data_IF_488192960016
#
_entry.id   IF_488192960016
#
_cell.length_a   1.000
_cell.length_b   1.000
_cell.length_c   1.000
_cell.angle_alpha   90.00
_cell.angle_beta   90.00
_cell.angle_gamma   90.00
#
_symmetry.space_group_name_H-M   'P 1'
#
loop_
_entity.id
_entity.type
_entity.pdbx_description
1 polymer ?
2 polymer ?
#
loop_
_entity_poly.entity_id
_entity_poly.type
_entity_poly.pdbx_seq_one_letter_code
_entity_poly.pdbx_strand_id
2 'polyribonucleotide' 'GGCCAGGUAGCUCAGUUGGUAGAGCACUGGACUGAAAAUCCAGGUGUCGGCGGUUCGAUUCCGCCCCUGGCCACCA' ?
#
# COMPACT_ATOMS: atom_id res chain seq x y z
N UNK A 1 -2.61 -20.61 25.76
CA UNK A 1 -1.93 -21.89 25.65
C UNK A 1 -0.44 -21.68 25.39
N UNK A 2 -0.12 -20.55 24.77
CA UNK A 2 1.25 -20.23 24.39
C UNK A 2 2.16 -20.13 25.60
N UNK A 3 1.73 -19.37 26.60
CA UNK A 3 2.47 -19.25 27.84
C UNK A 3 2.55 -20.55 28.60
N UNK A 4 1.57 -21.44 28.36
CA UNK A 4 1.55 -22.75 28.97
C UNK A 4 2.60 -23.68 28.35
N UNK A 5 2.60 -23.78 27.03
CA UNK A 5 3.60 -24.58 26.31
C UNK A 5 5.00 -24.05 26.60
N UNK A 6 5.16 -22.73 26.51
CA UNK A 6 6.43 -22.08 26.85
C UNK A 6 6.84 -22.40 28.29
N UNK A 7 5.86 -22.44 29.18
CA UNK A 7 6.12 -22.84 30.56
C UNK A 7 6.70 -24.26 30.60
N UNK A 8 6.05 -25.19 29.89
CA UNK A 8 6.46 -26.59 29.90
C UNK A 8 7.85 -26.79 29.32
N UNK A 9 8.19 -26.01 28.30
CA UNK A 9 9.46 -26.17 27.59
C UNK A 9 10.60 -25.37 28.23
N UNK A 10 10.29 -24.61 29.27
CA UNK A 10 11.27 -23.79 29.95
C UNK A 10 11.78 -22.70 29.03
N UNK A 11 10.86 -22.15 28.24
CA UNK A 11 11.20 -21.12 27.28
C UNK A 11 10.50 -19.81 27.61
N UNK A 12 10.79 -18.78 26.83
CA UNK A 12 10.11 -17.51 26.97
C UNK A 12 9.76 -16.98 25.58
N UNK A 13 8.48 -16.79 25.32
CA UNK A 13 8.05 -16.24 24.04
C UNK A 13 7.43 -14.86 24.25
N UNK A 14 7.56 -13.99 23.26
CA UNK A 14 6.99 -12.64 23.36
C UNK A 14 6.40 -12.19 22.02
N UNK A 15 5.27 -11.49 22.06
CA UNK A 15 4.76 -10.81 20.88
C UNK A 15 5.73 -9.69 20.57
N UNK A 16 5.98 -9.42 19.30
CA UNK A 16 7.14 -8.60 18.94
C UNK A 16 6.93 -7.72 17.70
N UNK A 17 7.46 -6.50 17.76
CA UNK A 17 7.44 -5.60 16.62
C UNK A 17 6.17 -4.85 16.26
N UNK A 18 5.96 -4.78 14.94
CA UNK A 18 4.86 -4.03 14.36
C UNK A 18 3.55 -4.34 15.04
N UNK A 19 3.31 -5.64 15.24
CA UNK A 19 2.12 -6.10 15.92
C UNK A 19 1.92 -5.35 17.23
N UNK A 20 2.93 -5.37 18.09
CA UNK A 20 2.85 -4.68 19.38
C UNK A 20 2.49 -3.22 19.14
N UNK A 21 3.19 -2.59 18.19
CA UNK A 21 2.90 -1.22 17.82
C UNK A 21 1.42 -1.07 17.53
N UNK A 22 0.92 -1.89 16.60
CA UNK A 22 -0.47 -1.82 16.18
C UNK A 22 -1.42 -2.02 17.34
N UNK A 23 -1.02 -2.86 18.29
CA UNK A 23 -1.83 -3.12 19.46
C UNK A 23 -1.94 -1.85 20.29
N UNK A 24 -0.80 -1.21 20.49
CA UNK A 24 -0.74 0.02 21.24
C UNK A 24 -1.42 1.17 20.50
N UNK A 25 -1.55 1.01 19.19
CA UNK A 25 -2.23 1.99 18.36
C UNK A 25 -3.71 1.66 18.24
N UNK A 26 -4.13 0.61 18.95
CA UNK A 26 -5.51 0.19 18.94
C UNK A 26 -5.95 -0.43 17.64
N UNK A 27 -4.98 -0.83 16.81
CA UNK A 27 -5.29 -1.51 15.56
C UNK A 27 -5.25 -3.02 15.75
N UNK A 28 -6.28 -3.70 15.25
CA UNK A 28 -6.32 -5.17 15.32
C UNK A 28 -5.85 -5.80 14.02
N UNK A 29 -4.96 -6.78 14.16
CA UNK A 29 -4.37 -7.45 13.03
C UNK A 29 -4.40 -8.96 13.22
N UNK A 30 -4.44 -9.70 12.12
CA UNK A 30 -4.50 -11.15 12.18
C UNK A 30 -3.12 -11.80 12.07
N UNK A 31 -2.09 -10.97 11.99
CA UNK A 31 -0.74 -11.50 11.86
C UNK A 31 0.08 -11.16 13.09
N UNK A 32 0.41 -12.19 13.86
CA UNK A 32 1.16 -11.99 15.08
C UNK A 32 2.54 -12.65 14.98
N UNK A 33 3.54 -11.90 15.43
CA UNK A 33 4.93 -12.33 15.39
C UNK A 33 5.46 -12.58 16.80
N UNK A 34 6.00 -13.77 17.00
CA UNK A 34 6.58 -14.17 18.27
C UNK A 34 8.08 -14.31 18.19
N UNK A 35 8.74 -13.97 19.29
CA UNK A 35 10.15 -14.22 19.44
C UNK A 35 10.37 -15.13 20.65
N UNK A 36 11.04 -16.25 20.41
CA UNK A 36 11.26 -17.26 21.44
C UNK A 36 12.73 -17.32 21.86
N UNK A 37 12.95 -17.38 23.16
CA UNK A 37 14.27 -17.67 23.70
C UNK A 37 14.37 -19.17 23.94
N UNK A 38 15.19 -19.83 23.13
CA UNK A 38 15.14 -21.27 22.99
C UNK A 38 14.51 -21.62 21.65
N UNK A 39 14.23 -22.90 21.43
CA UNK A 39 13.82 -23.35 20.11
C UNK A 39 12.37 -22.96 19.79
N UNK A 40 12.21 -22.14 18.76
CA UNK A 40 10.90 -21.61 18.38
C UNK A 40 10.14 -22.66 17.57
N UNK A 41 10.89 -23.45 16.81
CA UNK A 41 10.31 -24.46 15.96
C UNK A 41 9.50 -25.47 16.76
N UNK A 42 10.03 -25.88 17.92
CA UNK A 42 9.34 -26.86 18.74
C UNK A 42 8.08 -26.26 19.35
N UNK A 43 8.19 -25.01 19.76
CA UNK A 43 7.05 -24.28 20.29
C UNK A 43 5.92 -24.27 19.28
N UNK A 44 6.22 -23.81 18.08
CA UNK A 44 5.25 -23.81 16.99
C UNK A 44 4.68 -25.20 16.70
N UNK A 45 5.54 -26.21 16.67
CA UNK A 45 5.10 -27.57 16.35
C UNK A 45 4.12 -28.10 17.40
N UNK A 46 4.41 -27.78 18.65
CA UNK A 46 3.59 -28.23 19.77
C UNK A 46 2.26 -27.50 19.74
N UNK A 47 2.33 -26.19 19.56
CA UNK A 47 1.14 -25.37 19.48
C UNK A 47 0.20 -25.88 18.40
N UNK A 48 0.75 -26.02 17.20
CA UNK A 48 -0.03 -26.50 16.06
C UNK A 48 -0.61 -27.88 16.32
N UNK A 49 0.20 -28.75 16.95
CA UNK A 49 -0.27 -30.11 17.23
C UNK A 49 -1.39 -30.13 18.28
N UNK A 50 -1.37 -29.19 19.20
CA UNK A 50 -2.37 -29.09 20.25
C UNK A 50 -3.67 -28.47 19.73
N UNK A 51 -3.55 -27.56 18.77
CA UNK A 51 -4.75 -26.99 18.17
C UNK A 51 -5.18 -27.83 16.99
N UNK A 52 -4.30 -28.74 16.60
CA UNK A 52 -4.61 -29.67 15.54
C UNK A 52 -4.66 -29.02 14.18
N UNK A 53 -3.67 -28.21 13.86
CA UNK A 53 -3.58 -27.54 12.56
C UNK A 53 -2.25 -27.84 11.88
N UNK A 54 -2.21 -27.66 10.57
CA UNK A 54 -0.98 -27.82 9.81
C UNK A 54 0.07 -26.81 10.26
N UNK A 55 1.34 -27.19 10.14
CA UNK A 55 2.44 -26.32 10.55
C UNK A 55 3.48 -26.24 9.43
N UNK A 56 4.17 -25.11 9.31
CA UNK A 56 5.15 -24.91 8.24
C UNK A 56 6.52 -24.52 8.80
N UNK A 57 7.39 -25.51 8.99
CA UNK A 57 8.75 -25.34 9.52
C UNK A 57 9.70 -24.71 8.52
N UNK A 58 10.61 -23.89 9.03
CA UNK A 58 11.74 -23.38 8.28
C UNK A 58 12.96 -23.42 9.20
N UNK A 59 13.61 -24.59 9.23
CA UNK A 59 14.71 -24.87 10.17
C UNK A 59 15.95 -24.03 9.89
N UNK A 60 16.19 -23.73 8.62
CA UNK A 60 17.35 -22.92 8.23
C UNK A 60 17.17 -21.48 8.68
N UNK A 61 15.94 -20.97 8.60
CA UNK A 61 15.62 -19.63 9.10
C UNK A 61 15.48 -19.66 10.62
N UNK A 62 15.07 -20.82 11.15
CA UNK A 62 14.83 -20.96 12.57
C UNK A 62 13.46 -20.42 12.93
N UNK A 63 12.56 -20.44 11.95
CA UNK A 63 11.23 -19.88 12.16
C UNK A 63 10.15 -20.84 11.66
N UNK A 64 8.94 -20.68 12.18
CA UNK A 64 7.83 -21.53 11.73
C UNK A 64 6.52 -20.75 11.62
N UNK A 65 5.65 -21.16 10.71
CA UNK A 65 4.39 -20.47 10.48
C UNK A 65 3.18 -21.41 10.64
N UNK A 66 2.16 -20.95 11.36
CA UNK A 66 0.96 -21.76 11.56
C UNK A 66 -0.29 -20.87 11.67
N UNK A 67 -1.40 -21.35 11.13
CA UNK A 67 -2.62 -20.55 11.12
C UNK A 67 -3.71 -21.12 12.02
N UNK A 68 -4.14 -20.32 12.99
CA UNK A 68 -5.25 -20.72 13.86
C UNK A 68 -6.44 -19.81 13.63
N UNK A 69 -7.50 -20.34 13.01
CA UNK A 69 -8.62 -19.53 12.61
C UNK A 69 -8.19 -18.50 11.60
N UNK A 70 -8.52 -17.23 11.86
CA UNK A 70 -8.06 -16.15 10.99
C UNK A 70 -6.70 -15.64 11.43
N UNK A 71 -6.27 -16.05 12.61
CA UNK A 71 -4.96 -15.65 13.09
C UNK A 71 -3.85 -16.32 12.29
N UNK A 72 -2.86 -15.51 11.91
CA UNK A 72 -1.67 -16.00 11.25
C UNK A 72 -0.50 -15.83 12.21
N UNK A 73 0.07 -16.95 12.65
CA UNK A 73 1.13 -16.89 13.63
C UNK A 73 2.47 -17.21 13.01
N UNK A 74 3.45 -16.37 13.33
CA UNK A 74 4.83 -16.62 12.94
C UNK A 74 5.72 -16.64 14.17
N UNK A 75 6.35 -17.78 14.41
CA UNK A 75 7.30 -17.91 15.51
C UNK A 75 8.72 -17.82 14.99
N UNK A 76 9.56 -17.14 15.76
CA UNK A 76 10.91 -16.90 15.33
C UNK A 76 11.86 -16.92 16.52
N UNK A 77 12.98 -17.60 16.35
CA UNK A 77 13.98 -17.68 17.39
C UNK A 77 14.69 -16.34 17.50
N UNK A 78 15.09 -15.99 18.73
CA UNK A 78 15.82 -14.75 18.97
C UNK A 78 17.24 -14.85 18.39
N UNK A 79 17.61 -13.85 17.60
CA UNK A 79 18.94 -13.80 16.99
C UNK A 79 19.53 -12.40 17.06
N UNK A 80 20.85 -12.33 17.14
CA UNK A 80 21.54 -11.05 17.26
C UNK A 80 21.90 -10.42 15.91
N UNK A 81 21.82 -11.22 14.84
CA UNK A 81 22.18 -10.73 13.51
C UNK A 81 21.05 -10.92 12.50
N UNK A 82 21.13 -10.20 11.38
CA UNK A 82 20.14 -10.28 10.33
C UNK A 82 20.47 -11.40 9.35
N UNK A 93 26.03 -19.19 20.42
CA UNK A 93 25.50 -18.54 21.61
C UNK A 93 24.06 -18.09 21.41
N UNK A 94 23.21 -18.34 22.42
CA UNK A 94 21.81 -17.91 22.38
C UNK A 94 21.66 -16.40 22.53
N UNK A 95 20.78 -15.79 21.74
CA UNK A 95 20.55 -14.35 21.80
C UNK A 95 19.40 -14.02 22.75
N UNK A 96 19.63 -12.99 23.57
CA UNK A 96 18.61 -12.51 24.50
C UNK A 96 17.54 -11.75 23.73
N UNK A 97 16.38 -11.60 24.35
CA UNK A 97 15.32 -10.80 23.75
C UNK A 97 15.85 -9.42 23.36
N UNK A 98 16.46 -8.74 24.33
CA UNK A 98 17.04 -7.41 24.13
C UNK A 98 17.94 -7.36 22.89
N UNK A 99 18.74 -8.40 22.68
CA UNK A 99 19.55 -8.48 21.48
C UNK A 99 18.71 -8.61 20.21
N UNK A 100 17.59 -9.30 20.30
CA UNK A 100 16.76 -9.46 19.10
C UNK A 100 16.00 -8.17 18.79
N UNK A 101 15.74 -7.38 19.83
CA UNK A 101 15.01 -6.13 19.66
C UNK A 101 15.89 -4.99 19.18
N UNK A 102 17.17 -5.04 19.52
CA UNK A 102 18.10 -3.96 19.21
C UNK A 102 18.40 -3.88 17.72
N UNK A 103 18.17 -4.98 17.03
CA UNK A 103 18.49 -5.10 15.61
C UNK A 103 17.36 -4.66 14.69
N UNK A 104 16.29 -4.09 15.25
CA UNK A 104 15.15 -3.66 14.43
C UNK A 104 15.29 -2.18 14.02
N UNK A 105 14.37 -1.67 13.23
CA UNK A 105 14.53 -0.34 12.64
C UNK A 105 14.30 0.81 13.62
N UNK A 106 13.03 1.04 13.97
CA UNK A 106 12.65 2.20 14.78
C UNK A 106 12.08 1.78 16.13
N UNK A 107 12.21 2.66 17.11
CA UNK A 107 11.77 2.41 18.48
C UNK A 107 10.33 1.96 18.64
N UNK A 108 9.44 2.45 17.80
CA UNK A 108 8.04 2.05 17.89
C UNK A 108 7.88 0.61 17.40
N UNK A 109 8.88 0.14 16.67
CA UNK A 109 8.92 -1.26 16.21
C UNK A 109 9.80 -2.15 17.10
N UNK A 110 10.39 -1.54 18.11
CA UNK A 110 11.40 -2.19 18.96
C UNK A 110 10.87 -2.78 20.26
N UNK A 111 9.55 -2.82 20.45
CA UNK A 111 9.03 -3.34 21.73
C UNK A 111 8.50 -4.79 21.67
N UNK A 112 8.15 -5.31 22.83
CA UNK A 112 7.69 -6.69 22.96
C UNK A 112 6.78 -6.87 24.18
N UNK A 113 5.87 -7.84 24.08
CA UNK A 113 4.93 -8.14 25.16
C UNK A 113 4.96 -9.62 25.53
N UNK A 114 5.31 -9.91 26.78
CA UNK A 114 5.38 -11.28 27.29
C UNK A 114 4.05 -12.05 27.30
N UNK A 115 4.06 -13.23 26.69
CA UNK A 115 2.94 -14.16 26.79
C UNK A 115 3.16 -15.22 27.85
N UNK A 116 4.31 -15.16 28.52
CA UNK A 116 4.61 -16.09 29.60
C UNK A 116 3.65 -15.90 30.76
N UNK A 117 3.19 -17.00 31.36
CA UNK A 117 2.05 -16.99 32.26
C UNK A 117 2.21 -16.11 33.50
N UNK A 118 3.43 -15.99 34.02
CA UNK A 118 3.64 -15.22 35.26
C UNK A 118 3.64 -13.71 35.05
N UNK A 119 4.37 -13.24 34.05
CA UNK A 119 4.49 -11.82 33.75
C UNK A 119 3.53 -11.33 32.66
N UNK A 120 2.61 -12.21 32.26
CA UNK A 120 1.72 -12.01 31.12
C UNK A 120 1.03 -10.64 31.14
N UNK A 121 1.09 -9.95 30.01
CA UNK A 121 0.50 -8.63 29.87
C UNK A 121 1.48 -7.50 30.08
N UNK A 122 2.74 -7.87 30.32
CA UNK A 122 3.77 -6.88 30.63
C UNK A 122 4.52 -6.41 29.41
N UNK A 123 4.46 -5.11 29.15
CA UNK A 123 5.17 -4.49 28.04
C UNK A 123 6.66 -4.36 28.31
N UNK A 124 7.47 -4.93 27.42
CA UNK A 124 8.92 -4.82 27.53
C UNK A 124 9.47 -3.77 26.58
N UNK A 125 9.95 -2.66 27.12
CA UNK A 125 10.51 -1.58 26.29
C UNK A 125 11.90 -1.16 26.78
N UNK A 126 12.92 -1.50 26.00
CA UNK A 126 14.31 -1.16 26.32
C UNK A 126 14.74 0.24 25.86
N UNK A 127 14.33 0.60 24.66
CA UNK A 127 14.80 1.81 23.99
C UNK A 127 13.85 3.01 24.08
N UNK A 128 12.78 2.87 24.86
CA UNK A 128 11.86 3.97 25.04
C UNK A 128 10.93 4.13 23.85
N UNK A 129 10.56 3.01 23.25
CA UNK A 129 9.65 3.00 22.13
C UNK A 129 8.28 3.49 22.55
N UNK A 130 7.94 3.25 23.82
CA UNK A 130 6.66 3.69 24.36
C UNK A 130 6.57 5.21 24.33
N UNK A 131 7.63 5.86 24.77
CA UNK A 131 7.70 7.31 24.76
C UNK A 131 7.61 7.86 23.34
N UNK A 132 8.37 7.26 22.43
CA UNK A 132 8.39 7.73 21.04
C UNK A 132 7.04 7.55 20.37
N UNK A 133 6.35 6.47 20.77
CA UNK A 133 4.99 6.25 20.32
C UNK A 133 4.08 7.31 20.91
N UNK A 134 4.40 7.69 22.14
CA UNK A 134 3.64 8.69 22.88
C UNK A 134 3.84 10.08 22.30
N UNK A 135 5.07 10.36 21.88
CA UNK A 135 5.42 11.66 21.32
C UNK A 135 5.35 11.72 19.79
N UNK A 136 4.87 10.63 19.18
CA UNK A 136 4.74 10.52 17.72
C UNK A 136 6.09 10.66 17.02
N UNK A 137 7.07 9.86 17.46
CA UNK A 137 8.44 9.98 16.96
C UNK A 137 8.96 8.77 16.20
N UNK A 138 9.38 8.99 14.96
CA UNK A 138 10.10 7.96 14.22
C UNK A 138 11.59 8.12 14.50
N UNK A 139 12.16 7.15 15.22
CA UNK A 139 13.50 7.29 15.76
C UNK A 139 14.32 6.02 15.57
N UNK A 140 15.44 6.14 14.87
CA UNK A 140 16.34 5.00 14.65
C UNK A 140 17.04 4.62 15.95
N UNK A 141 17.46 3.36 16.04
CA UNK A 141 18.05 2.85 17.28
C UNK A 141 19.51 3.27 17.41
N UNK A 142 20.20 3.37 16.29
CA UNK A 142 21.61 3.73 16.26
C UNK A 142 21.89 4.56 15.01
N UNK A 143 22.94 5.40 15.03
CA UNK A 143 23.33 6.26 13.90
C UNK A 143 23.45 5.51 12.59
N UNK A 144 24.06 4.34 12.67
CA UNK A 144 24.45 3.57 11.48
C UNK A 144 23.26 3.00 10.73
N UNK A 145 22.07 3.19 11.29
CA UNK A 145 20.83 2.52 10.87
C UNK A 145 20.56 2.51 9.35
N UNK A 146 20.38 3.68 8.77
CA UNK A 146 20.03 3.76 7.35
C UNK A 146 21.15 3.23 6.46
N UNK A 147 22.39 3.31 6.94
CA UNK A 147 23.52 2.78 6.20
C UNK A 147 23.41 1.27 6.08
N UNK A 148 23.02 0.63 7.17
CA UNK A 148 22.88 -0.83 7.19
C UNK A 148 21.84 -1.30 6.20
N UNK A 149 20.63 -0.78 6.34
CA UNK A 149 19.55 -1.10 5.43
C UNK A 149 18.95 0.19 4.85
N UNK A 150 19.45 0.61 3.68
CA UNK A 150 18.95 1.80 2.99
C UNK A 150 17.44 1.77 2.75
N UNK A 151 16.84 0.59 2.70
CA UNK A 151 15.40 0.47 2.46
C UNK A 151 14.60 1.17 3.56
N UNK A 152 15.13 1.17 4.77
CA UNK A 152 14.55 1.86 5.91
C UNK A 152 14.21 3.31 5.58
N UNK A 153 15.03 3.91 4.72
CA UNK A 153 14.83 5.30 4.33
C UNK A 153 13.39 5.50 3.91
N UNK A 154 12.92 4.65 2.99
CA UNK A 154 11.54 4.73 2.55
C UNK A 154 10.60 4.40 3.70
N UNK A 155 10.89 3.30 4.39
CA UNK A 155 10.04 2.81 5.47
C UNK A 155 9.71 3.92 6.47
N UNK A 156 10.74 4.59 6.96
CA UNK A 156 10.55 5.68 7.92
C UNK A 156 9.50 6.64 7.38
N UNK A 157 9.76 7.15 6.18
CA UNK A 157 8.85 8.06 5.52
C UNK A 157 7.45 7.47 5.50
N UNK A 158 7.36 6.24 5.01
CA UNK A 158 6.11 5.53 4.94
C UNK A 158 5.42 5.59 6.30
N UNK A 159 6.13 5.14 7.33
CA UNK A 159 5.55 5.14 8.68
C UNK A 159 5.12 6.55 9.06
N UNK A 160 6.02 7.51 8.86
CA UNK A 160 5.74 8.88 9.27
C UNK A 160 4.50 9.41 8.58
N UNK A 161 4.23 8.90 7.38
CA UNK A 161 3.05 9.29 6.64
C UNK A 161 1.80 8.68 7.22
N UNK A 162 1.84 7.40 7.54
CA UNK A 162 0.63 6.68 7.96
C UNK A 162 0.21 7.07 9.35
N UNK A 163 1.16 7.02 10.28
CA UNK A 163 0.86 7.29 11.68
C UNK A 163 0.88 8.77 11.94
N UNK A 164 1.20 9.53 10.89
CA UNK A 164 1.39 10.96 11.00
C UNK A 164 2.35 11.26 12.14
N UNK A 165 3.48 10.57 12.14
CA UNK A 165 4.54 10.89 13.09
C UNK A 165 5.55 11.79 12.43
N UNK A 166 6.53 12.22 13.23
CA UNK A 166 7.63 13.01 12.71
C UNK A 166 8.95 12.32 12.97
N UNK A 167 9.92 12.59 12.10
CA UNK A 167 11.28 12.09 12.23
C UNK A 167 12.03 12.90 13.26
N UNK A 168 12.68 12.23 14.21
CA UNK A 168 13.53 12.92 15.17
C UNK A 168 14.69 13.59 14.42
N UNK A 169 15.22 14.67 14.98
CA UNK A 169 16.30 15.42 14.35
C UNK A 169 17.49 14.51 14.01
N UNK A 170 17.80 13.60 14.93
CA UNK A 170 18.84 12.62 14.71
C UNK A 170 18.51 11.81 13.46
N UNK A 171 17.31 11.23 13.47
CA UNK A 171 16.82 10.39 12.41
C UNK A 171 16.77 11.13 11.07
N UNK A 172 16.30 12.37 11.11
CA UNK A 172 16.23 13.19 9.89
C UNK A 172 17.61 13.46 9.30
N UNK A 173 18.54 13.92 10.15
CA UNK A 173 19.91 14.20 9.71
C UNK A 173 20.54 12.97 9.09
N UNK A 174 20.45 11.85 9.81
CA UNK A 174 21.00 10.59 9.34
C UNK A 174 20.36 10.12 8.05
N UNK A 175 19.09 10.48 7.86
CA UNK A 175 18.38 10.10 6.65
C UNK A 175 18.92 10.88 5.46
N UNK A 176 18.93 12.19 5.62
CA UNK A 176 19.43 13.08 4.58
C UNK A 176 20.86 12.68 4.21
N UNK A 177 21.67 12.40 5.22
CA UNK A 177 23.04 11.94 5.01
C UNK A 177 23.08 10.60 4.29
N UNK A 178 22.10 9.74 4.58
CA UNK A 178 22.03 8.43 3.96
C UNK A 178 21.76 8.52 2.46
N UNK A 179 20.85 9.40 2.07
CA UNK A 179 20.56 9.55 0.64
C UNK A 179 21.67 10.33 -0.06
N UNK A 180 22.26 11.28 0.66
CA UNK A 180 23.35 12.09 0.12
C UNK A 180 24.58 11.27 -0.25
N UNK A 181 24.66 10.08 0.33
CA UNK A 181 25.75 9.15 0.03
C UNK A 181 25.31 8.20 -1.09
N UNK A 182 24.10 8.43 -1.60
CA UNK A 182 23.58 7.67 -2.72
C UNK A 182 23.37 6.20 -2.40
N UNK A 183 23.09 5.90 -1.14
CA UNK A 183 22.86 4.51 -0.72
C UNK A 183 21.58 3.97 -1.33
N UNK A 184 20.72 4.87 -1.81
CA UNK A 184 19.43 4.48 -2.36
C UNK A 184 19.60 3.67 -3.64
N UNK A 185 20.64 3.98 -4.41
CA UNK A 185 20.92 3.25 -5.64
C UNK A 185 21.60 1.92 -5.37
N UNK A 186 22.36 1.85 -4.29
CA UNK A 186 23.13 0.65 -3.97
C UNK A 186 22.26 -0.48 -3.43
N UNK A 187 21.18 -0.12 -2.74
CA UNK A 187 20.28 -1.11 -2.15
C UNK A 187 19.67 -2.02 -3.21
N UNK A 188 19.28 -3.25 -2.81
CA UNK A 188 18.62 -4.16 -3.76
C UNK A 188 17.37 -3.53 -4.37
N UNK A 189 17.29 -3.56 -5.69
CA UNK A 189 16.17 -2.97 -6.42
C UNK A 189 14.84 -3.55 -5.94
N UNK A 190 14.82 -4.86 -5.71
CA UNK A 190 13.61 -5.55 -5.33
C UNK A 190 13.03 -5.11 -4.01
N UNK A 191 13.89 -4.93 -3.02
CA UNK A 191 13.46 -4.50 -1.69
C UNK A 191 12.85 -3.12 -1.75
N UNK A 192 13.51 -2.23 -2.49
CA UNK A 192 13.04 -0.86 -2.66
C UNK A 192 11.70 -0.84 -3.37
N UNK A 193 11.63 -1.52 -4.50
CA UNK A 193 10.42 -1.55 -5.32
C UNK A 193 9.25 -2.07 -4.49
N UNK A 194 9.51 -3.13 -3.72
CA UNK A 194 8.50 -3.68 -2.84
C UNK A 194 8.07 -2.67 -1.77
N UNK A 195 9.04 -1.91 -1.26
CA UNK A 195 8.75 -0.87 -0.27
C UNK A 195 7.74 0.12 -0.84
N UNK A 196 8.03 0.60 -2.06
CA UNK A 196 7.13 1.51 -2.75
C UNK A 196 5.74 0.90 -2.97
N UNK A 197 5.72 -0.39 -3.33
CA UNK A 197 4.46 -1.09 -3.55
C UNK A 197 3.64 -1.14 -2.27
N UNK A 198 4.33 -1.22 -1.14
CA UNK A 198 3.69 -1.13 0.16
C UNK A 198 3.12 0.27 0.33
N UNK A 199 3.97 1.25 0.02
CA UNK A 199 3.64 2.65 0.24
C UNK A 199 2.36 3.05 -0.48
N UNK A 200 2.24 2.69 -1.75
CA UNK A 200 1.10 3.14 -2.54
C UNK A 200 -0.24 2.54 -2.08
N UNK A 201 -0.17 1.53 -1.21
CA UNK A 201 -1.40 0.90 -0.71
C UNK A 201 -1.90 1.58 0.56
N UNK A 202 -1.15 2.55 1.06
CA UNK A 202 -1.58 3.34 2.21
C UNK A 202 -2.63 4.35 1.78
N UNK A 203 -3.55 4.67 2.69
CA UNK A 203 -4.58 5.67 2.43
C UNK A 203 -4.00 7.07 2.60
N UNK A 204 -2.95 7.14 3.41
CA UNK A 204 -2.19 8.38 3.64
C UNK A 204 -0.98 8.46 2.69
N UNK A 205 -0.96 7.58 1.70
CA UNK A 205 0.12 7.50 0.73
C UNK A 205 0.53 8.86 0.14
N UNK A 206 -0.43 9.76 -0.02
CA UNK A 206 -0.13 11.11 -0.53
C UNK A 206 0.90 11.81 0.36
N UNK A 207 0.64 11.79 1.67
CA UNK A 207 1.58 12.34 2.67
C UNK A 207 2.97 11.73 2.55
N UNK A 208 2.97 10.42 2.31
CA UNK A 208 4.22 9.69 2.11
C UNK A 208 4.95 10.23 0.89
N UNK A 209 4.19 10.49 -0.17
CA UNK A 209 4.76 11.08 -1.37
C UNK A 209 5.32 12.45 -1.04
N UNK A 210 4.67 13.15 -0.12
CA UNK A 210 5.16 14.45 0.31
C UNK A 210 6.51 14.32 0.99
N UNK A 211 6.67 13.27 1.79
CA UNK A 211 7.96 13.02 2.41
C UNK A 211 8.99 12.58 1.37
N UNK A 212 8.50 11.88 0.35
CA UNK A 212 9.32 11.43 -0.77
C UNK A 212 9.90 12.62 -1.53
N UNK A 213 9.07 13.65 -1.70
CA UNK A 213 9.46 14.84 -2.42
C UNK A 213 10.35 15.68 -1.53
N UNK A 214 10.06 15.67 -0.23
CA UNK A 214 10.81 16.45 0.74
C UNK A 214 12.25 15.96 0.83
N UNK A 215 12.42 14.66 0.91
CA UNK A 215 13.76 14.10 1.06
C UNK A 215 14.36 13.63 -0.27
N UNK A 216 13.60 13.82 -1.35
CA UNK A 216 14.09 13.61 -2.72
C UNK A 216 14.58 12.20 -3.01
N UNK A 217 13.84 11.21 -2.51
CA UNK A 217 14.22 9.82 -2.72
C UNK A 217 13.81 9.28 -4.10
N UNK A 218 12.73 9.83 -4.66
CA UNK A 218 12.20 9.34 -5.94
C UNK A 218 13.19 9.53 -7.09
N UNK A 219 13.96 10.62 -7.03
CA UNK A 219 14.94 10.92 -8.06
C UNK A 219 16.00 9.83 -8.14
N UNK A 220 16.30 9.20 -7.02
CA UNK A 220 17.32 8.17 -6.96
C UNK A 220 16.81 6.83 -7.49
N UNK A 221 15.63 6.43 -7.04
CA UNK A 221 15.07 5.15 -7.44
C UNK A 221 14.62 5.15 -8.90
N UNK A 222 13.77 6.11 -9.26
CA UNK A 222 13.30 6.22 -10.63
C UNK A 222 14.32 7.01 -11.45
N UNK A 223 14.56 6.55 -12.67
CA UNK A 223 15.50 7.22 -13.55
C UNK A 223 14.78 8.19 -14.48
N UNK A 224 15.08 9.48 -14.32
CA UNK A 224 14.50 10.52 -15.15
C UNK A 224 13.38 11.28 -14.47
N UNK A 225 13.09 10.91 -13.22
CA UNK A 225 12.00 11.53 -12.48
C UNK A 225 12.45 12.83 -11.81
N UNK A 226 11.67 13.87 -12.01
CA UNK A 226 11.90 15.16 -11.34
C UNK A 226 10.58 15.77 -10.89
N UNK A 227 10.64 16.62 -9.88
CA UNK A 227 9.43 17.21 -9.30
C UNK A 227 9.13 18.62 -9.84
N UNK A 228 7.86 18.88 -10.10
CA UNK A 228 7.40 20.22 -10.44
C UNK A 228 6.04 20.50 -9.82
N UNK A 229 5.49 21.68 -10.10
CA UNK A 229 4.25 22.10 -9.46
C UNK A 229 3.03 21.44 -10.09
N UNK A 230 3.03 21.33 -11.41
CA UNK A 230 1.90 20.80 -12.15
C UNK A 230 1.52 19.39 -11.70
N UNK A 231 2.53 18.54 -11.57
CA UNK A 231 2.32 17.16 -11.14
C UNK A 231 1.75 17.12 -9.71
N UNK A 232 2.25 18.01 -8.86
CA UNK A 232 1.81 18.07 -7.47
C UNK A 232 0.33 18.45 -7.37
N UNK A 233 -0.03 19.54 -8.04
CA UNK A 233 -1.42 19.99 -8.07
C UNK A 233 -2.31 18.91 -8.69
N UNK A 234 -1.77 18.19 -9.67
CA UNK A 234 -2.47 17.07 -10.28
C UNK A 234 -2.74 15.99 -9.23
N UNK A 235 -1.76 15.78 -8.35
CA UNK A 235 -1.88 14.80 -7.28
C UNK A 235 -2.96 15.20 -6.28
N UNK A 236 -3.05 16.49 -5.96
CA UNK A 236 -4.07 16.95 -5.03
C UNK A 236 -5.47 16.89 -5.63
N UNK A 237 -5.58 17.31 -6.89
CA UNK A 237 -6.85 17.20 -7.61
C UNK A 237 -7.30 15.75 -7.65
N UNK A 238 -6.33 14.86 -7.89
CA UNK A 238 -6.55 13.43 -7.85
C UNK A 238 -7.05 13.01 -6.48
N UNK A 239 -6.49 13.63 -5.44
CA UNK A 239 -6.91 13.36 -4.08
C UNK A 239 -8.39 13.69 -3.89
N UNK A 240 -8.80 14.88 -4.34
CA UNK A 240 -10.20 15.30 -4.23
C UNK A 240 -11.15 14.40 -5.01
N UNK A 241 -10.76 14.09 -6.24
CA UNK A 241 -11.54 13.21 -7.10
C UNK A 241 -11.71 11.83 -6.45
N UNK A 242 -10.61 11.33 -5.89
CA UNK A 242 -10.61 10.07 -5.17
C UNK A 242 -11.55 10.14 -3.97
N UNK A 243 -11.53 11.25 -3.24
CA UNK A 243 -12.43 11.46 -2.12
C UNK A 243 -13.89 11.35 -2.53
N UNK A 244 -14.29 12.15 -3.51
CA UNK A 244 -15.68 12.15 -3.97
C UNK A 244 -16.11 10.78 -4.53
N UNK A 245 -15.27 10.21 -5.39
CA UNK A 245 -15.54 8.92 -6.02
C UNK A 245 -15.71 7.81 -4.98
N UNK A 246 -14.79 7.75 -4.03
CA UNK A 246 -14.83 6.77 -2.96
C UNK A 246 -15.91 7.11 -1.93
N UNK A 247 -16.51 8.28 -2.08
CA UNK A 247 -17.62 8.66 -1.21
C UNK A 247 -18.95 8.14 -1.76
N UNK A 248 -19.34 8.65 -2.93
CA UNK A 248 -20.65 8.30 -3.47
C UNK A 248 -20.68 6.92 -4.15
N UNK A 249 -19.64 6.62 -4.92
CA UNK A 249 -19.59 5.42 -5.74
C UNK A 249 -18.87 4.23 -5.08
N UNK A 250 -18.63 4.34 -3.77
CA UNK A 250 -17.70 3.48 -3.04
C UNK A 250 -17.81 1.98 -3.32
N UNK A 251 -18.97 1.52 -3.75
CA UNK A 251 -19.13 0.13 -4.17
C UNK A 251 -18.24 -0.20 -5.39
N UNK A 252 -17.90 0.84 -6.16
CA UNK A 252 -17.13 0.67 -7.39
C UNK A 252 -15.62 0.85 -7.23
N UNK A 253 -15.15 0.97 -5.99
CA UNK A 253 -13.75 1.28 -5.70
C UNK A 253 -12.72 0.39 -6.37
N UNK A 254 -11.61 0.98 -6.77
CA UNK A 254 -10.44 0.25 -7.26
C UNK A 254 -9.21 0.76 -6.50
N UNK A 255 -8.02 0.31 -6.89
CA UNK A 255 -6.80 0.74 -6.20
C UNK A 255 -6.40 2.14 -6.62
N UNK A 256 -6.39 3.07 -5.68
CA UNK A 256 -6.16 4.47 -5.96
C UNK A 256 -4.69 4.87 -6.07
N UNK A 257 -3.82 4.20 -5.32
CA UNK A 257 -2.41 4.55 -5.29
C UNK A 257 -1.73 4.50 -6.64
N UNK A 258 -2.16 3.54 -7.46
CA UNK A 258 -1.64 3.38 -8.81
C UNK A 258 -1.89 4.62 -9.65
N UNK A 259 -3.00 5.31 -9.39
CA UNK A 259 -3.31 6.55 -10.10
C UNK A 259 -2.28 7.62 -9.80
N UNK A 260 -1.98 7.78 -8.51
CA UNK A 260 -0.97 8.72 -8.07
C UNK A 260 0.37 8.38 -8.71
N UNK A 261 0.66 7.08 -8.77
CA UNK A 261 1.87 6.59 -9.42
C UNK A 261 1.90 7.01 -10.89
N UNK A 262 0.76 6.85 -11.56
CA UNK A 262 0.62 7.22 -12.96
C UNK A 262 0.86 8.71 -13.18
N UNK A 263 0.33 9.51 -12.27
CA UNK A 263 0.51 10.95 -12.32
C UNK A 263 1.98 11.31 -12.14
N UNK A 264 2.65 10.59 -11.24
CA UNK A 264 4.08 10.78 -11.02
C UNK A 264 4.88 10.47 -12.28
N UNK A 265 4.52 9.38 -12.94
CA UNK A 265 5.28 8.90 -14.10
C UNK A 265 4.73 9.42 -15.43
N UNK A 266 3.72 10.27 -15.38
CA UNK A 266 3.05 10.75 -16.57
C UNK A 266 3.97 11.49 -17.55
N UNK A 267 4.75 12.44 -17.03
CA UNK A 267 5.64 13.24 -17.88
C UNK A 267 6.97 12.54 -18.15
N UNK A 268 7.12 11.35 -17.59
CA UNK A 268 8.29 10.52 -17.87
C UNK A 268 8.24 9.95 -19.28
N UNK A 269 9.39 9.54 -19.78
CA UNK A 269 9.47 8.86 -21.08
C UNK A 269 8.75 7.52 -20.98
N UNK A 270 8.16 7.08 -22.09
CA UNK A 270 7.36 5.86 -22.10
C UNK A 270 8.22 4.62 -21.86
N UNK A 271 9.49 4.70 -22.22
CA UNK A 271 10.39 3.56 -22.06
C UNK A 271 10.66 3.29 -20.60
N UNK A 272 11.09 4.32 -19.87
CA UNK A 272 11.35 4.18 -18.43
C UNK A 272 10.04 3.96 -17.67
N UNK A 273 8.92 4.38 -18.27
CA UNK A 273 7.62 4.20 -17.66
C UNK A 273 7.18 2.76 -17.71
N UNK A 274 7.29 2.16 -18.90
CA UNK A 274 6.97 0.75 -19.08
C UNK A 274 7.96 -0.12 -18.31
N UNK A 275 9.21 0.33 -18.25
CA UNK A 275 10.25 -0.35 -17.49
C UNK A 275 9.93 -0.33 -15.99
N UNK A 276 9.44 0.82 -15.54
CA UNK A 276 9.09 1.01 -14.13
C UNK A 276 7.88 0.17 -13.75
N UNK A 277 6.83 0.22 -14.57
CA UNK A 277 5.64 -0.58 -14.33
C UNK A 277 5.97 -2.07 -14.43
N UNK A 278 7.00 -2.40 -15.21
CA UNK A 278 7.49 -3.76 -15.32
C UNK A 278 8.14 -4.19 -14.01
N UNK A 279 9.02 -3.35 -13.48
CA UNK A 279 9.68 -3.62 -12.21
C UNK A 279 8.68 -3.62 -11.05
N UNK A 280 7.61 -2.84 -11.19
CA UNK A 280 6.63 -2.68 -10.13
C UNK A 280 5.57 -3.77 -10.12
N UNK A 281 5.56 -4.58 -11.18
CA UNK A 281 4.55 -5.62 -11.38
C UNK A 281 3.15 -5.04 -11.18
N UNK A 282 2.86 -3.96 -11.90
CA UNK A 282 1.57 -3.28 -11.79
C UNK A 282 0.45 -4.12 -12.41
N UNK A 283 -0.79 -3.93 -11.91
CA UNK A 283 -1.96 -4.62 -12.47
C UNK A 283 -2.16 -4.33 -13.96
N UNK A 284 -2.89 -5.22 -14.64
CA UNK A 284 -3.11 -5.08 -16.07
C UNK A 284 -3.82 -3.79 -16.42
N UNK A 285 -4.82 -3.43 -15.62
CA UNK A 285 -5.60 -2.22 -15.87
C UNK A 285 -4.75 -0.96 -15.67
N UNK A 286 -3.67 -1.12 -14.89
CA UNK A 286 -2.74 -0.01 -14.67
C UNK A 286 -1.88 0.21 -15.92
N UNK A 287 -1.35 -0.87 -16.49
CA UNK A 287 -0.59 -0.76 -17.74
C UNK A 287 -1.49 -0.26 -18.87
N UNK A 288 -2.72 -0.77 -18.92
CA UNK A 288 -3.69 -0.36 -19.94
C UNK A 288 -4.01 1.13 -19.81
N UNK A 289 -4.30 1.56 -18.58
CA UNK A 289 -4.63 2.96 -18.32
C UNK A 289 -3.43 3.87 -18.61
N UNK A 290 -2.23 3.38 -18.36
CA UNK A 290 -1.02 4.16 -18.61
C UNK A 290 -0.74 4.32 -20.10
N UNK A 291 -0.77 3.22 -20.83
CA UNK A 291 -0.54 3.24 -22.27
C UNK A 291 -1.64 4.02 -22.98
N UNK A 292 -2.83 4.01 -22.42
CA UNK A 292 -3.95 4.78 -22.95
C UNK A 292 -3.76 6.26 -22.64
N UNK A 293 -3.19 6.55 -21.48
CA UNK A 293 -2.96 7.92 -21.04
C UNK A 293 -1.84 8.58 -21.82
N UNK A 294 -0.85 7.79 -22.21
CA UNK A 294 0.36 8.31 -22.84
C UNK A 294 0.11 8.93 -24.21
N UNK A 295 -0.87 8.39 -24.94
CA UNK A 295 -1.13 8.85 -26.30
C UNK A 295 -2.59 9.23 -26.55
N UNK A 296 -3.47 8.24 -26.45
CA UNK A 296 -4.88 8.41 -26.81
C UNK A 296 -5.62 9.47 -26.00
N UNK A 297 -5.18 9.68 -24.76
CA UNK A 297 -5.91 10.53 -23.81
C UNK A 297 -6.14 11.96 -24.32
N UNK A 298 -5.15 12.52 -25.00
CA UNK A 298 -5.27 13.86 -25.56
C UNK A 298 -6.40 13.94 -26.56
N UNK A 299 -6.37 13.06 -27.56
CA UNK A 299 -7.40 13.01 -28.58
C UNK A 299 -8.77 12.72 -27.97
N UNK A 300 -8.81 11.90 -26.93
CA UNK A 300 -10.06 11.60 -26.24
C UNK A 300 -10.64 12.83 -25.56
N UNK A 301 -9.77 13.61 -24.92
CA UNK A 301 -10.19 14.86 -24.30
C UNK A 301 -10.72 15.83 -25.34
N UNK A 302 -9.99 15.96 -26.45
CA UNK A 302 -10.41 16.85 -27.53
C UNK A 302 -11.75 16.41 -28.11
N UNK A 303 -12.01 15.11 -28.09
CA UNK A 303 -13.28 14.56 -28.54
C UNK A 303 -14.40 14.89 -27.56
N UNK A 304 -14.09 14.80 -26.27
CA UNK A 304 -15.05 15.12 -25.22
C UNK A 304 -15.38 16.62 -25.22
N UNK A 305 -14.46 17.41 -25.75
CA UNK A 305 -14.68 18.85 -25.87
C UNK A 305 -15.67 19.14 -26.99
N UNK A 306 -15.64 18.31 -28.03
CA UNK A 306 -16.52 18.46 -29.18
C UNK A 306 -17.88 17.81 -28.93
N UNK A 307 -18.02 17.18 -27.77
CA UNK A 307 -19.23 16.44 -27.45
C UNK A 307 -20.44 17.36 -27.28
N UNK A 308 -21.53 17.02 -27.95
CA UNK A 308 -22.77 17.78 -27.83
C UNK A 308 -23.89 16.90 -27.28
N UNK A 309 -24.27 15.88 -28.05
CA UNK A 309 -25.29 14.94 -27.61
C UNK A 309 -24.72 14.02 -26.53
N UNK A 310 -25.60 13.53 -25.67
CA UNK A 310 -25.19 12.68 -24.56
C UNK A 310 -24.73 11.30 -25.04
N UNK A 311 -25.27 10.87 -26.17
CA UNK A 311 -24.98 9.55 -26.72
C UNK A 311 -23.52 9.41 -27.15
N UNK A 312 -22.97 10.47 -27.72
CA UNK A 312 -21.56 10.49 -28.12
C UNK A 312 -20.66 10.36 -26.90
N UNK A 313 -21.04 11.02 -25.83
CA UNK A 313 -20.34 10.92 -24.55
C UNK A 313 -20.36 9.48 -24.06
N UNK A 314 -21.54 8.88 -24.10
CA UNK A 314 -21.70 7.47 -23.74
C UNK A 314 -20.78 6.58 -24.59
N UNK A 315 -20.61 6.94 -25.85
CA UNK A 315 -19.76 6.17 -26.77
C UNK A 315 -18.28 6.30 -26.44
N UNK A 316 -17.85 7.52 -26.12
CA UNK A 316 -16.45 7.77 -25.84
C UNK A 316 -16.05 7.33 -24.44
N UNK A 317 -17.04 7.13 -23.58
CA UNK A 317 -16.77 6.81 -22.19
C UNK A 317 -16.92 5.32 -21.86
N UNK A 318 -18.12 4.80 -22.04
CA UNK A 318 -18.48 3.44 -21.60
C UNK A 318 -17.43 2.34 -21.87
N UNK A 319 -16.79 2.33 -23.06
CA UNK A 319 -15.75 1.30 -23.26
C UNK A 319 -14.59 1.38 -22.27
N UNK A 320 -14.32 2.58 -21.76
CA UNK A 320 -13.17 2.80 -20.88
C UNK A 320 -13.42 2.25 -19.48
N UNK A 321 -12.32 2.02 -18.74
CA UNK A 321 -12.40 1.55 -17.37
C UNK A 321 -12.66 2.73 -16.42
N UNK A 322 -12.79 2.46 -15.13
CA UNK A 322 -13.03 3.50 -14.14
C UNK A 322 -11.83 4.43 -13.99
N UNK A 323 -10.63 3.85 -14.14
CA UNK A 323 -9.38 4.58 -14.01
C UNK A 323 -9.29 5.76 -14.97
N UNK A 324 -9.56 5.47 -16.24
CA UNK A 324 -9.50 6.47 -17.29
C UNK A 324 -10.47 7.62 -17.01
N UNK A 325 -11.65 7.30 -16.52
CA UNK A 325 -12.65 8.31 -16.18
C UNK A 325 -12.15 9.17 -15.02
N UNK A 326 -11.56 8.52 -14.01
CA UNK A 326 -10.98 9.22 -12.88
C UNK A 326 -9.87 10.17 -13.33
N UNK A 327 -9.17 9.78 -14.41
CA UNK A 327 -8.16 10.63 -15.02
C UNK A 327 -8.80 11.79 -15.76
N UNK A 328 -9.97 11.55 -16.34
CA UNK A 328 -10.70 12.59 -17.06
C UNK A 328 -11.32 13.60 -16.12
N UNK A 329 -11.51 13.21 -14.86
CA UNK A 329 -12.09 14.12 -13.86
C UNK A 329 -11.11 15.22 -13.44
N UNK A 330 -9.86 15.11 -13.87
CA UNK A 330 -8.86 16.13 -13.59
C UNK A 330 -9.23 17.45 -14.26
N UNK A 331 -9.78 17.35 -15.47
CA UNK A 331 -10.22 18.53 -16.22
C UNK A 331 -11.42 19.17 -15.55
N UNK A 332 -11.35 20.49 -15.36
CA UNK A 332 -12.45 21.24 -14.77
C UNK A 332 -13.69 21.23 -15.64
N UNK A 333 -13.48 21.41 -16.94
CA UNK A 333 -14.58 21.44 -17.90
C UNK A 333 -15.28 20.10 -18.02
N UNK A 334 -14.52 19.02 -17.89
CA UNK A 334 -15.06 17.68 -18.10
C UNK A 334 -15.66 17.09 -16.82
N UNK A 335 -15.40 17.72 -15.67
CA UNK A 335 -15.78 17.13 -14.38
C UNK A 335 -17.29 16.92 -14.22
N UNK A 336 -18.06 17.99 -14.43
CA UNK A 336 -19.51 17.91 -14.31
C UNK A 336 -20.09 16.95 -15.35
N UNK A 337 -19.42 16.85 -16.50
CA UNK A 337 -19.85 15.97 -17.58
C UNK A 337 -19.67 14.50 -17.21
N UNK A 338 -18.49 14.17 -16.68
CA UNK A 338 -18.19 12.81 -16.25
C UNK A 338 -19.11 12.43 -15.09
N UNK A 339 -19.31 13.37 -14.17
CA UNK A 339 -20.23 13.17 -13.05
C UNK A 339 -21.62 12.83 -13.57
N UNK A 340 -22.08 13.64 -14.52
CA UNK A 340 -23.36 13.43 -15.17
C UNK A 340 -23.42 12.05 -15.84
N UNK A 341 -22.28 11.59 -16.35
CA UNK A 341 -22.22 10.26 -16.95
C UNK A 341 -22.39 9.17 -15.89
N UNK A 342 -21.80 9.41 -14.72
CA UNK A 342 -21.79 8.40 -13.67
C UNK A 342 -23.14 8.29 -12.97
N UNK A 343 -23.56 9.35 -12.27
CA UNK A 343 -24.75 9.23 -11.43
C UNK A 343 -26.05 9.36 -12.22
N UNK A 344 -25.95 9.67 -13.50
CA UNK A 344 -27.17 9.81 -14.32
C UNK A 344 -27.14 9.05 -15.64
N UNK A 345 -26.22 9.42 -16.54
CA UNK A 345 -26.25 8.94 -17.92
C UNK A 345 -26.41 7.43 -18.04
N UNK A 346 -25.77 6.67 -17.16
CA UNK A 346 -26.13 5.27 -17.12
C UNK A 346 -27.04 5.01 -15.93
N UNK A 347 -28.35 5.09 -16.20
CA UNK A 347 -29.39 4.45 -15.44
C UNK A 347 -30.52 4.20 -16.42
N UNK A 348 -30.94 2.95 -16.60
CA UNK A 348 -32.00 2.65 -17.57
C UNK A 348 -32.34 1.16 -17.63
N UNK A 349 -33.50 0.86 -18.18
CA UNK A 349 -33.92 -0.50 -18.49
C UNK A 349 -35.10 -0.42 -19.46
N UNK A 350 -35.59 -1.57 -19.91
CA UNK A 350 -36.75 -1.61 -20.79
C UNK A 350 -37.67 -2.77 -20.39
N UNK A 351 -39.00 -2.57 -20.50
CA UNK A 351 -39.98 -3.59 -20.06
C UNK A 351 -40.02 -4.80 -20.99
N UNK A 352 -40.96 -5.71 -20.74
CA UNK A 352 -41.00 -6.98 -21.45
C UNK A 352 -41.49 -6.84 -22.89
N UNK A 353 -42.75 -6.45 -23.05
CA UNK A 353 -43.37 -6.35 -24.37
C UNK A 353 -42.55 -5.52 -25.35
N UNK A 354 -42.02 -4.40 -24.87
CA UNK A 354 -41.22 -3.52 -25.72
C UNK A 354 -39.99 -4.24 -26.26
N UNK A 355 -39.16 -4.78 -25.37
CA UNK A 355 -37.96 -5.53 -25.78
C UNK A 355 -38.31 -6.68 -26.70
N UNK A 356 -39.39 -7.38 -26.39
CA UNK A 356 -39.88 -8.47 -27.24
C UNK A 356 -40.17 -7.97 -28.65
N UNK A 357 -40.69 -6.74 -28.75
CA UNK A 357 -40.94 -6.13 -30.04
C UNK A 357 -39.65 -5.64 -30.70
N UNK A 358 -38.64 -5.34 -29.89
CA UNK A 358 -37.34 -4.91 -30.40
C UNK A 358 -36.63 -6.07 -31.05
N UNK A 359 -36.85 -7.26 -30.52
CA UNK A 359 -36.34 -8.49 -31.11
C UNK A 359 -37.30 -8.95 -32.20
N UNK A 360 -38.44 -8.28 -32.27
CA UNK A 360 -39.50 -8.59 -33.24
C UNK A 360 -39.91 -10.05 -33.20
N UNK A 365 -29.00 -11.28 -34.66
CA UNK A 365 -27.60 -11.02 -34.89
C UNK A 365 -27.11 -9.73 -34.24
N UNK A 366 -26.28 -9.00 -34.96
CA UNK A 366 -25.73 -7.74 -34.45
C UNK A 366 -26.78 -6.63 -34.53
N UNK A 367 -27.79 -6.85 -35.35
CA UNK A 367 -28.82 -5.85 -35.60
C UNK A 367 -29.67 -5.60 -34.35
N UNK A 368 -29.76 -6.60 -33.47
CA UNK A 368 -30.47 -6.42 -32.20
C UNK A 368 -29.72 -5.39 -31.36
N UNK A 369 -28.40 -5.54 -31.28
CA UNK A 369 -27.57 -4.61 -30.55
C UNK A 369 -27.62 -3.22 -31.14
N UNK A 370 -27.45 -3.13 -32.45
CA UNK A 370 -27.49 -1.83 -33.13
C UNK A 370 -28.82 -1.14 -32.90
N UNK A 371 -29.90 -1.91 -32.95
CA UNK A 371 -31.25 -1.38 -32.73
C UNK A 371 -31.41 -0.87 -31.30
N UNK A 372 -30.97 -1.68 -30.34
CA UNK A 372 -31.01 -1.29 -28.93
C UNK A 372 -30.25 0.02 -28.72
N UNK A 373 -29.12 0.16 -29.41
CA UNK A 373 -28.32 1.37 -29.35
C UNK A 373 -29.07 2.56 -29.96
N UNK A 374 -29.80 2.30 -31.04
CA UNK A 374 -30.61 3.33 -31.68
C UNK A 374 -31.74 3.78 -30.75
N UNK A 375 -32.27 2.85 -29.98
CA UNK A 375 -33.34 3.16 -29.03
C UNK A 375 -32.81 3.95 -27.84
N UNK A 376 -31.63 3.58 -27.38
CA UNK A 376 -30.99 4.30 -26.28
C UNK A 376 -30.64 5.73 -26.70
N UNK A 377 -30.13 5.89 -27.91
CA UNK A 377 -29.82 7.21 -28.42
C UNK A 377 -31.10 7.96 -28.77
N UNK A 378 -32.20 7.22 -28.90
CA UNK A 378 -33.52 7.84 -29.07
C UNK A 378 -34.02 8.37 -27.73
N UNK A 379 -33.68 7.68 -26.66
CA UNK A 379 -34.09 8.09 -25.32
C UNK A 379 -33.25 9.27 -24.80
N UNK A 380 -31.94 9.19 -24.97
CA UNK A 380 -31.01 10.19 -24.46
C UNK A 380 -31.29 11.60 -24.97
N UNK A 381 -31.07 11.82 -26.26
CA UNK A 381 -31.22 13.13 -26.86
C UNK A 381 -32.69 13.50 -27.08
#
# INVERSE_FOLDING_TARGET
MVGQIAKEMGLRAYIVGGVVRDILLGKEVWDVDFVVEGNAIELAKELARRHGVNVHPFPEFGTAHLKIGKLKLEFATARRETYPRPGAYPKVEPASLKEDLIRRDFTINAMAISVNLEDYGTLIDYFGGLRDLKDKVIRVLHPVSFIEDPVRILRALRFAGRLNFKLSRSTEKLLKQAVNLGLLKEAPRGRLINEIKLALREDRFLEILELYRKYRVLEEIIEGFQWNEKVLQKLYALRKVVDWHALEFSEERIDYGWLYLLILISNLDYERGKHFLEEMSAPSWVRETYKFMKFKLGSLKEELKKAKENYEVYRLLKPLHTSVLLLLMLEEELKEKIKLYLEKLRKVKLPKEKIEELKKQGLKGKELGERIEELKREIMNKIKLAAALEHHHHHH
#
